data_IF_258886165840
#
_entry.id   IF_258886165840
#
_cell.length_a   1.000
_cell.length_b   1.000
_cell.length_c   1.000
_cell.angle_alpha   90.00
_cell.angle_beta   90.00
_cell.angle_gamma   90.00
#
_symmetry.space_group_name_H-M   'P 1'
#
loop_
_entity.id
_entity.type
_entity.pdbx_description
1 polymer ?
#
# COMPACT_ATOMS: atom_id res chain seq x y z
N UNK A 1 44.01 18.76 -40.17
CA UNK A 1 44.09 19.92 -40.59
C UNK A 1 43.12 20.68 -39.46
N UNK A 2 43.43 20.87 -38.74
CA UNK A 2 42.60 22.23 -37.98
C UNK A 2 43.77 23.07 -37.08
N UNK A 3 44.43 23.92 -37.11
CA UNK A 3 45.14 24.93 -37.05
C UNK A 3 44.53 25.76 -35.26
N UNK A 4 45.28 25.27 -34.07
CA UNK A 4 45.14 25.50 -32.97
C UNK A 4 46.16 27.10 -32.46
N UNK A 5 45.40 28.11 -32.69
CA UNK A 5 45.96 29.54 -32.70
C UNK A 5 45.94 29.41 -31.25
N UNK A 6 46.85 29.75 -30.43
CA UNK A 6 46.97 30.31 -28.90
C UNK A 6 47.60 31.86 -28.77
N UNK A 7 46.81 32.32 -28.46
CA UNK A 7 46.61 34.15 -28.19
C UNK A 7 47.29 34.29 -26.72
N UNK A 8 48.44 35.06 -26.54
CA UNK A 8 49.24 35.51 -25.39
C UNK A 8 48.51 36.48 -24.68
N UNK A 9 48.63 36.23 -23.30
CA UNK A 9 47.78 36.80 -22.01
C UNK A 9 49.08 37.72 -21.71
N UNK A 10 48.71 39.57 -22.27
CA UNK A 10 49.63 40.50 -21.39
C UNK A 10 48.80 41.04 -20.29
N UNK A 11 49.74 41.01 -19.33
CA UNK A 11 49.54 41.49 -18.31
C UNK A 11 50.35 42.81 -18.03
N UNK A 12 49.25 43.93 -18.01
CA UNK A 12 50.17 45.53 -17.48
C UNK A 12 49.22 45.82 -16.30
N UNK A 13 50.35 45.89 -15.33
CA UNK A 13 49.95 46.15 -13.84
C UNK A 13 50.03 47.40 -13.75
N UNK A 14 49.17 48.10 -12.76
CA UNK A 14 48.51 49.18 -12.04
C UNK A 14 50.02 50.56 -12.09
N UNK A 15 49.03 51.64 -11.92
CA UNK A 15 49.70 52.87 -11.77
C UNK A 15 49.28 52.98 -10.22
N UNK A 16 50.42 53.87 -9.21
CA UNK A 16 50.09 53.85 -7.95
C UNK A 16 48.84 54.78 -7.52
N UNK A 17 47.92 54.46 -6.44
CA UNK A 17 47.17 55.68 -5.67
C UNK A 17 47.32 57.13 -5.56
N UNK A 18 46.78 58.08 -5.55
CA UNK A 18 46.82 59.52 -5.53
C UNK A 18 46.59 59.09 -3.63
N UNK A 19 47.00 60.20 -2.52
CA UNK A 19 46.95 60.83 -1.35
C UNK A 19 46.53 62.06 -1.43
N UNK A 20 45.38 62.32 -1.10
CA UNK A 20 44.92 63.93 -1.07
C UNK A 20 45.45 64.47 0.73
N UNK A 21 45.43 65.39 0.47
CA UNK A 21 45.26 66.72 2.10
C UNK A 21 45.81 66.43 2.91
N UNK A 22 46.25 68.06 3.66
CA UNK A 22 45.06 68.52 3.98
C UNK A 22 46.27 70.00 4.17
N UNK A 23 45.34 71.36 4.29
CA UNK A 23 44.78 72.60 4.00
C UNK A 23 45.91 72.52 5.19
N UNK A 24 46.73 74.45 5.23
CA UNK A 24 47.01 75.13 5.87
C UNK A 24 47.06 76.17 5.25
N UNK A 25 46.93 77.35 5.65
CA UNK A 25 46.87 78.84 5.56
C UNK A 25 48.47 79.99 6.22
N UNK A 26 48.58 80.88 5.21
CA UNK A 26 49.30 82.30 5.84
C UNK A 26 50.56 82.24 5.14
N UNK A 27 51.15 83.50 4.73
CA UNK A 27 51.74 84.46 4.71
C UNK A 27 53.58 84.20 4.17
N UNK A 28 53.54 85.21 3.41
CA UNK A 28 55.17 85.46 2.94
C UNK A 28 56.17 85.89 3.58
N UNK A 29 56.88 86.30 3.36
CA UNK A 29 57.86 86.81 1.91
C UNK A 29 59.10 86.13 1.99
N UNK A 30 60.11 86.40 1.12
CA UNK A 30 61.45 86.65 0.91
C UNK A 30 62.27 85.36 -0.28
N UNK A 31 62.95 85.97 -1.04
CA UNK A 31 64.34 85.79 -1.64
C UNK A 31 64.61 84.57 -2.36
N UNK A 32 65.34 85.47 -3.57
CA UNK A 32 66.65 84.67 -4.53
C UNK A 32 66.87 83.62 -4.31
N UNK A 33 67.05 83.23 -5.98
CA UNK A 33 68.39 83.59 -6.64
C UNK A 33 68.27 82.94 -8.39
N UNK A 34 69.09 83.73 -9.04
CA UNK A 34 69.14 83.89 -10.60
C UNK A 34 69.11 82.85 -11.59
N UNK A 35 69.17 83.03 -12.69
CA UNK A 35 69.77 82.81 -14.03
C UNK A 35 69.53 83.49 -15.21
N UNK A 36 70.24 84.06 -15.95
CA UNK A 36 70.28 84.65 -17.20
C UNK A 36 70.58 83.84 -18.53
N UNK A 37 70.78 84.22 -19.50
CA UNK A 37 71.50 84.81 -20.73
C UNK A 37 70.75 84.46 -22.10
N UNK A 38 70.23 85.45 -23.20
CA UNK A 38 69.99 85.61 -24.04
C UNK A 38 70.65 86.61 -25.06
N UNK A 39 71.99 86.24 -26.00
CA UNK A 39 72.12 87.04 -27.03
C UNK A 39 72.81 86.57 -28.40
N UNK A 40 72.89 86.50 -29.04
CA UNK A 40 73.73 85.29 -30.31
C UNK A 40 73.75 85.72 -31.99
N UNK A 41 73.82 86.85 -32.39
CA UNK A 41 73.83 87.72 -33.37
C UNK A 41 74.58 86.75 -34.74
N UNK A 42 73.60 86.62 -35.72
CA UNK A 42 74.56 85.90 -36.92
C UNK A 42 73.83 86.53 -38.32
N UNK A 43 74.87 86.82 -39.48
CA UNK A 43 74.77 88.20 -40.54
C UNK A 43 74.94 87.54 -41.76
N UNK A 44 74.66 88.27 -42.92
CA UNK A 44 74.77 87.73 -44.26
C UNK A 44 74.08 89.56 -45.11
N UNK A 45 74.55 89.94 -45.73
CA UNK A 45 75.83 89.80 -46.79
C UNK A 45 75.86 91.05 -47.74
N UNK A 46 77.19 91.63 -47.73
CA UNK A 46 77.85 91.91 -49.13
C UNK A 46 77.52 92.91 -50.08
N UNK A 47 78.45 93.57 -50.60
CA UNK A 47 78.99 93.44 -51.64
C UNK A 47 79.10 95.49 -52.12
N UNK A 48 80.10 96.22 -51.92
CA UNK A 48 80.81 96.72 -53.22
C UNK A 48 80.63 97.88 -54.46
N UNK A 49 81.32 98.36 -55.08
CA UNK A 49 82.79 99.30 -54.86
C UNK A 49 82.05 100.27 -55.84
N UNK A 50 82.56 101.56 -55.69
CA UNK A 50 83.68 102.04 -56.89
C UNK A 50 84.29 104.01 -56.41
N UNK A 51 85.64 103.30 -56.60
CA UNK A 51 86.32 104.92 -56.56
C UNK A 51 86.32 105.69 -57.57
N UNK A 52 86.96 107.72 -57.27
CA UNK A 52 88.76 107.25 -57.31
C UNK A 52 89.22 108.71 -55.97
N UNK A 53 90.04 108.58 -55.27
CA UNK A 53 91.27 109.31 -55.24
C UNK A 53 90.99 110.57 -55.91
N UNK A 54 91.24 111.58 -54.79
CA UNK A 54 92.80 112.34 -54.60
C UNK A 54 93.24 113.03 -53.14
N UNK A 55 94.34 113.11 -52.85
CA UNK A 55 95.22 113.87 -51.62
C UNK A 55 94.87 114.98 -51.78
N UNK A 56 95.09 115.67 -50.47
CA UNK A 56 96.59 116.50 -49.65
C UNK A 56 96.06 117.68 -48.95
N UNK A 57 96.47 117.57 -47.64
CA UNK A 57 97.27 118.37 -46.87
C UNK A 57 96.98 119.78 -47.07
N UNK A 58 96.50 120.70 -46.65
CA UNK A 58 96.93 121.16 -44.48
C UNK A 58 96.63 122.71 -44.50
N UNK A 59 96.03 122.75 -43.14
CA UNK A 59 96.23 124.04 -42.56
C UNK A 59 97.17 124.87 -43.41
N UNK A 60 97.56 126.06 -43.38
CA UNK A 60 98.19 127.17 -42.83
C UNK A 60 97.25 128.60 -42.59
N UNK A 61 97.54 129.01 -41.46
CA UNK A 61 97.06 130.21 -40.86
C UNK A 61 96.80 131.98 -41.48
N UNK A 62 96.38 132.56 -41.34
CA UNK A 62 96.58 133.99 -41.46
C UNK A 62 95.88 135.19 -42.56
N UNK A 63 95.54 136.01 -42.39
CA UNK A 63 95.76 137.35 -43.42
C UNK A 63 94.89 137.16 -43.95
N UNK A 64 93.30 137.73 -44.04
CA UNK A 64 92.33 138.30 -44.05
C UNK A 64 91.56 139.30 -43.76
N UNK A 65 92.03 140.12 -42.75
CA UNK A 65 91.74 140.79 -42.12
C UNK A 65 91.61 142.46 -43.41
N UNK A 66 90.59 142.96 -43.53
CA UNK A 66 90.79 144.47 -44.05
C UNK A 66 90.15 144.40 -45.05
N UNK A 67 89.29 143.77 -45.94
CA UNK A 67 88.70 144.42 -46.98
C UNK A 67 87.43 143.57 -47.62
N UNK A 68 86.63 142.43 -46.91
CA UNK A 68 85.48 142.46 -47.77
C UNK A 68 83.61 142.80 -46.65
N UNK A 69 83.68 143.54 -46.20
CA UNK A 69 82.48 144.58 -44.93
C UNK A 69 81.80 145.33 -45.53
N UNK A 70 81.90 145.03 -47.68
CA UNK A 70 81.08 145.69 -48.11
C UNK A 70 79.86 144.20 -49.30
N UNK A 71 80.33 143.25 -49.43
CA UNK A 71 79.69 141.99 -49.83
C UNK A 71 79.07 141.74 -48.64
N UNK A 72 78.98 141.80 -47.79
CA UNK A 72 78.69 140.93 -46.71
C UNK A 72 76.86 141.16 -46.75
N UNK A 73 76.83 142.08 -46.89
CA UNK A 73 75.05 142.78 -46.51
C UNK A 73 73.90 141.39 -47.68
N UNK A 74 74.44 141.22 -49.03
CA UNK A 74 74.08 141.10 -50.15
C UNK A 74 74.42 139.52 -50.30
N UNK A 75 75.68 138.70 -49.39
CA UNK A 75 75.67 137.34 -49.51
C UNK A 75 74.60 136.93 -48.57
N UNK A 76 74.70 138.01 -47.59
CA UNK A 76 73.39 137.54 -46.15
C UNK A 76 72.13 137.66 -46.81
N UNK A 77 71.69 138.81 -47.28
CA UNK A 77 70.69 138.67 -48.27
C UNK A 77 70.26 137.91 -48.87
N UNK A 78 71.37 137.58 -49.87
CA UNK A 78 70.99 135.59 -51.01
C UNK A 78 70.70 134.24 -50.04
N UNK A 79 71.53 134.84 -48.74
CA UNK A 79 71.73 133.60 -48.26
C UNK A 79 70.01 133.61 -47.56
N UNK A 80 70.19 134.50 -46.82
CA UNK A 80 68.65 134.71 -46.33
C UNK A 80 67.69 133.93 -47.06
N UNK A 81 67.41 135.01 -48.60
CA UNK A 81 66.89 134.28 -49.25
C UNK A 81 66.33 132.82 -49.76
N UNK A 82 68.29 132.34 -49.90
CA UNK A 82 67.96 130.75 -50.54
C UNK A 82 67.80 129.78 -49.13
N UNK A 83 67.97 130.04 -47.88
CA UNK A 83 67.36 129.63 -46.35
C UNK A 83 65.98 129.44 -46.64
N UNK A 84 65.31 131.29 -46.91
CA UNK A 84 63.66 130.85 -47.14
C UNK A 84 62.87 130.09 -48.01
N UNK A 85 63.81 130.15 -49.37
CA UNK A 85 63.38 129.52 -50.56
C UNK A 85 63.60 127.81 -50.35
N UNK A 86 64.57 127.37 -48.90
CA UNK A 86 64.74 125.99 -49.01
C UNK A 86 64.10 125.46 -48.07
N UNK A 87 63.54 126.69 -46.80
CA UNK A 87 62.80 125.89 -45.68
C UNK A 87 61.12 126.14 -45.97
N UNK A 88 60.65 126.81 -46.86
CA UNK A 88 59.77 126.36 -47.94
C UNK A 88 59.46 125.17 -48.67
N UNK A 89 60.45 124.52 -49.03
CA UNK A 89 60.83 123.78 -49.79
C UNK A 89 60.67 122.25 -49.11
N UNK A 90 61.52 122.51 -48.24
CA UNK A 90 61.19 121.61 -46.83
C UNK A 90 59.97 121.30 -46.37
N UNK A 91 58.99 122.35 -45.84
CA UNK A 91 58.11 122.82 -45.53
C UNK A 91 56.79 121.73 -46.62
N UNK A 92 56.96 122.21 -47.88
CA UNK A 92 56.33 121.70 -49.12
C UNK A 92 56.44 119.92 -48.94
N UNK A 93 57.79 119.83 -48.78
CA UNK A 93 58.25 118.11 -48.78
C UNK A 93 57.60 117.55 -47.23
N UNK A 94 57.62 118.37 -46.34
CA UNK A 94 56.48 117.47 -45.09
C UNK A 94 55.46 117.83 -45.13
N UNK A 95 55.04 119.12 -46.23
CA UNK A 95 53.57 118.30 -46.12
C UNK A 95 52.89 117.49 -46.93
N UNK A 96 53.57 117.67 -48.04
CA UNK A 96 53.28 116.59 -49.07
C UNK A 96 53.40 115.22 -47.82
N UNK A 97 54.52 114.93 -47.03
CA UNK A 97 54.83 113.59 -46.54
C UNK A 97 53.40 113.71 -45.50
N UNK A 98 53.02 114.80 -44.66
CA UNK A 98 52.04 114.66 -43.99
C UNK A 98 50.66 114.22 -44.44
N UNK A 99 50.48 115.04 -45.91
CA UNK A 99 49.10 114.21 -46.95
C UNK A 99 49.19 112.90 -47.36
N UNK A 100 50.63 112.29 -47.50
CA UNK A 100 50.70 111.19 -47.79
C UNK A 100 50.53 110.16 -46.56
N UNK A 101 50.57 110.53 -45.42
CA UNK A 101 50.58 109.97 -43.95
C UNK A 101 49.32 109.72 -43.55
N UNK A 102 48.49 110.43 -44.14
CA UNK A 102 46.71 110.81 -44.13
C UNK A 102 46.14 109.58 -44.62
N UNK A 103 46.69 109.28 -46.24
CA UNK A 103 46.25 108.40 -46.75
C UNK A 103 46.79 107.26 -46.21
N UNK A 104 48.09 107.21 -46.10
CA UNK A 104 48.10 105.60 -44.94
C UNK A 104 47.60 105.55 -43.94
N UNK A 105 47.21 106.55 -43.10
CA UNK A 105 46.59 106.29 -41.52
C UNK A 105 44.90 105.59 -41.97
N UNK A 106 44.13 106.07 -43.33
CA UNK A 106 42.89 105.62 -43.08
C UNK A 106 42.93 104.22 -44.41
N UNK A 107 44.22 103.78 -44.77
CA UNK A 107 44.44 102.40 -45.51
C UNK A 107 44.50 101.37 -44.05
N UNK A 108 45.83 101.61 -43.44
CA UNK A 108 45.93 101.24 -42.02
C UNK A 108 44.80 100.99 -41.15
N UNK A 109 43.37 101.52 -40.70
CA UNK A 109 42.91 101.66 -40.21
C UNK A 109 41.29 100.50 -40.82
N UNK A 110 41.64 100.56 -41.66
CA UNK A 110 40.35 99.44 -42.83
C UNK A 110 41.13 98.33 -42.73
N UNK A 111 42.48 97.99 -42.55
CA UNK A 111 43.12 96.82 -42.77
C UNK A 111 42.89 96.26 -41.36
N UNK A 112 42.96 97.41 -40.56
CA UNK A 112 42.89 97.14 -38.99
C UNK A 112 41.35 96.61 -38.53
N UNK A 113 40.29 97.33 -39.39
CA UNK A 113 39.28 97.21 -39.13
C UNK A 113 38.59 95.89 -39.54
N UNK A 114 39.33 95.52 -41.08
CA UNK A 114 38.84 94.48 -41.66
C UNK A 114 39.34 93.20 -40.94
N UNK A 115 40.44 93.01 -40.49
CA UNK A 115 41.02 92.08 -39.47
C UNK A 115 40.41 91.96 -38.12
N UNK A 116 40.13 93.15 -37.90
CA UNK A 116 39.44 92.78 -36.40
C UNK A 116 37.65 92.22 -36.72
N UNK A 117 37.36 92.71 -37.85
CA UNK A 117 35.99 91.82 -38.10
C UNK A 117 36.06 90.48 -38.67
N UNK A 118 37.06 90.29 -39.58
CA UNK A 118 37.18 88.98 -39.67
C UNK A 118 37.25 87.78 -38.39
N UNK A 119 38.41 88.75 -37.71
CA UNK A 119 39.20 88.10 -36.78
C UNK A 119 37.77 87.52 -35.39
N UNK A 120 37.21 88.22 -35.62
CA UNK A 120 35.47 88.41 -34.90
C UNK A 120 34.81 87.46 -35.45
N UNK A 121 34.48 87.77 -36.54
CA UNK A 121 33.61 86.43 -37.86
C UNK A 121 33.85 84.82 -37.05
N UNK A 122 35.44 85.02 -36.99
CA UNK A 122 35.95 83.67 -37.24
C UNK A 122 35.93 83.10 -35.52
N UNK A 123 36.70 83.79 -34.95
CA UNK A 123 36.19 83.80 -33.45
C UNK A 123 34.55 83.24 -32.88
N UNK A 124 33.66 83.89 -33.52
CA UNK A 124 32.72 83.52 -33.03
C UNK A 124 31.62 82.43 -34.03
N UNK A 125 32.87 81.92 -35.06
CA UNK A 125 32.42 80.80 -36.08
C UNK A 125 33.19 79.73 -35.46
N UNK A 126 34.30 79.40 -34.50
CA UNK A 126 34.84 78.33 -34.13
C UNK A 126 34.41 78.37 -32.28
N UNK A 127 34.05 79.44 -31.93
CA UNK A 127 33.01 79.17 -30.49
C UNK A 127 31.89 78.33 -30.81
N UNK A 128 31.20 78.73 -31.99
CA UNK A 128 29.70 78.03 -32.11
C UNK A 128 30.06 76.97 -32.97
N UNK A 129 31.32 76.43 -33.49
CA UNK A 129 31.37 75.23 -33.98
C UNK A 129 32.06 74.20 -32.83
N UNK A 130 32.85 74.87 -31.65
CA UNK A 130 33.09 74.44 -30.55
C UNK A 130 32.16 73.82 -29.48
N UNK A 131 31.29 75.14 -29.23
CA UNK A 131 29.75 75.06 -28.66
C UNK A 131 28.89 73.39 -29.46
N UNK A 132 29.06 73.39 -30.81
CA UNK A 132 28.07 72.66 -31.02
C UNK A 132 29.16 71.18 -30.84
N UNK A 133 30.49 70.77 -30.63
CA UNK A 133 31.04 69.36 -30.84
C UNK A 133 30.85 69.27 -29.46
N UNK A 134 31.31 70.19 -28.49
CA UNK A 134 30.95 69.85 -27.13
C UNK A 134 29.24 69.20 -26.69
N UNK A 135 28.76 69.80 -27.28
CA UNK A 135 26.73 68.94 -27.08
C UNK A 135 27.33 67.84 -27.61
N UNK A 136 27.64 67.50 -29.24
CA UNK A 136 27.37 66.06 -29.69
C UNK A 136 28.06 65.21 -29.29
N UNK A 137 29.34 65.69 -28.39
CA UNK A 137 30.03 64.78 -27.29
C UNK A 137 29.36 64.67 -26.58
N UNK A 138 28.75 65.53 -25.31
CA UNK A 138 27.97 65.27 -24.47
C UNK A 138 26.78 64.33 -24.64
N UNK A 139 26.04 64.08 -26.44
CA UNK A 139 25.11 63.43 -26.60
C UNK A 139 25.58 62.13 -27.18
N UNK A 140 26.79 62.15 -27.60
CA UNK A 140 27.27 60.75 -27.60
C UNK A 140 27.39 60.05 -25.93
N UNK A 141 28.12 60.94 -25.31
CA UNK A 141 28.06 60.12 -23.84
C UNK A 141 27.23 59.66 -23.01
N UNK A 142 25.93 60.66 -23.70
CA UNK A 142 24.35 60.00 -22.47
C UNK A 142 23.87 59.10 -23.21
N UNK A 143 23.56 59.08 -24.84
CA UNK A 143 23.66 57.72 -25.68
C UNK A 143 24.43 56.61 -24.92
N UNK A 144 25.82 56.32 -25.18
CA UNK A 144 26.57 55.37 -24.18
C UNK A 144 26.15 55.12 -23.17
N UNK A 145 25.71 55.75 -22.28
CA UNK A 145 25.24 55.60 -20.75
C UNK A 145 24.28 54.64 -20.83
N UNK A 146 23.14 54.96 -22.04
CA UNK A 146 21.58 54.15 -22.09
C UNK A 146 22.07 53.22 -22.81
N UNK A 147 22.98 53.07 -23.74
CA UNK A 147 23.14 51.85 -24.35
C UNK A 147 23.68 50.47 -23.06
N UNK A 148 24.82 51.20 -22.05
CA UNK A 148 25.35 50.60 -21.14
C UNK A 148 24.04 50.11 -20.47
N UNK A 149 22.92 51.26 -19.54
CA UNK A 149 22.20 50.31 -19.41
C UNK A 149 21.02 49.25 -19.53
N UNK A 150 21.06 49.75 -20.78
CA UNK A 150 20.28 48.77 -21.29
C UNK A 150 21.04 47.47 -21.29
N UNK A 151 22.03 47.17 -21.73
CA UNK A 151 22.53 45.80 -22.00
C UNK A 151 22.96 45.16 -20.63
N UNK A 152 23.04 46.43 -19.50
CA UNK A 152 22.79 45.82 -18.28
C UNK A 152 21.49 44.93 -17.75
N UNK A 153 20.33 45.71 -18.22
CA UNK A 153 19.19 45.28 -18.13
C UNK A 153 18.48 43.96 -18.87
N UNK A 154 19.29 44.16 -20.13
CA UNK A 154 18.84 42.67 -20.33
C UNK A 154 19.22 41.44 -20.03
N UNK A 155 20.88 41.59 -19.76
CA UNK A 155 21.70 40.98 -18.97
C UNK A 155 21.42 40.03 -17.61
N UNK A 156 20.40 40.57 -17.20
CA UNK A 156 19.69 40.90 -15.83
C UNK A 156 18.38 40.21 -16.14
N UNK A 157 18.34 40.89 -16.94
CA UNK A 157 16.68 39.56 -17.72
C UNK A 157 17.10 38.30 -18.29
N UNK A 158 18.04 38.08 -19.01
CA UNK A 158 18.65 36.81 -19.29
C UNK A 158 19.34 35.70 -18.38
N UNK A 159 19.63 36.29 -17.14
CA UNK A 159 19.57 35.92 -16.02
C UNK A 159 18.50 35.44 -15.27
N UNK A 160 17.71 35.73 -15.13
CA UNK A 160 16.19 35.82 -14.59
C UNK A 160 15.70 34.56 -15.04
N UNK A 161 15.51 35.00 -16.78
CA UNK A 161 14.93 33.56 -17.68
C UNK A 161 16.08 32.29 -17.32
N UNK A 162 16.90 32.19 -17.35
CA UNK A 162 17.58 31.43 -16.73
C UNK A 162 17.89 30.48 -15.60
N UNK A 163 17.35 31.40 -14.63
CA UNK A 163 17.03 31.17 -13.39
C UNK A 163 15.81 30.11 -13.20
N UNK A 164 14.30 30.95 -14.02
CA UNK A 164 13.39 30.62 -14.54
C UNK A 164 13.21 28.72 -14.55
N UNK A 165 14.00 28.80 -16.12
CA UNK A 165 14.20 27.44 -16.76
C UNK A 165 14.36 26.57 -15.93
N UNK A 166 15.77 26.69 -15.42
CA UNK A 166 16.25 26.01 -14.03
C UNK A 166 14.93 25.31 -13.31
N UNK A 167 14.26 26.65 -12.67
CA UNK A 167 13.11 26.08 -11.46
C UNK A 167 12.12 24.97 -12.38
N UNK A 168 11.81 25.24 -13.48
CA UNK A 168 11.11 24.86 -14.40
C UNK A 168 11.45 23.19 -14.30
N UNK A 169 12.60 22.86 -14.61
CA UNK A 169 13.22 21.76 -14.97
C UNK A 169 13.02 21.10 -13.81
N UNK A 170 13.67 21.56 -12.58
CA UNK A 170 13.77 20.84 -10.90
C UNK A 170 12.06 20.06 -10.88
N UNK A 171 10.98 21.32 -11.35
CA UNK A 171 9.68 20.99 -10.51
C UNK A 171 9.29 19.85 -11.58
N UNK A 172 9.52 20.32 -13.15
CA UNK A 172 9.26 18.89 -14.16
C UNK A 172 9.83 17.47 -13.66
N UNK A 173 11.55 17.61 -13.27
CA UNK A 173 11.87 16.46 -12.83
C UNK A 173 11.04 15.98 -11.10
N UNK A 174 10.63 16.73 -10.27
CA UNK A 174 10.19 16.27 -9.00
C UNK A 174 8.76 15.47 -9.44
N UNK A 175 8.17 16.71 -10.22
CA UNK A 175 6.42 15.58 -10.57
C UNK A 175 6.71 14.52 -11.32
N UNK A 176 7.61 14.06 -12.16
CA UNK A 176 7.97 13.41 -12.37
C UNK A 176 8.19 11.84 -11.79
N UNK A 177 9.26 12.18 -11.08
CA UNK A 177 9.36 11.49 -9.34
C UNK A 177 7.82 11.10 -8.57
N UNK A 178 7.27 12.17 -8.90
CA UNK A 178 5.99 12.03 -7.70
C UNK A 178 4.81 10.42 -9.02
N UNK A 179 5.02 11.39 -9.73
CA UNK A 179 4.04 10.26 -11.24
C UNK A 179 4.53 8.85 -10.82
N UNK A 180 6.13 8.47 -11.05
CA UNK A 180 6.51 7.51 -10.61
C UNK A 180 6.33 6.60 -9.24
N UNK A 181 6.28 7.49 -8.42
CA UNK A 181 6.20 7.40 -7.04
C UNK A 181 4.74 6.62 -6.54
N UNK A 182 3.81 7.14 -7.03
CA UNK A 182 2.19 7.65 -7.35
C UNK A 182 2.39 5.84 -8.00
N UNK A 183 2.50 5.76 -9.21
CA UNK A 183 2.47 4.23 -10.21
C UNK A 183 3.06 3.40 -9.29
N UNK A 184 4.08 3.14 -8.75
CA UNK A 184 4.19 1.93 -7.81
C UNK A 184 3.50 1.79 -6.65
N UNK A 185 3.12 2.74 -5.80
CA UNK A 185 2.10 2.84 -4.48
C UNK A 185 0.75 2.23 -5.07
N UNK A 186 0.32 2.30 -6.22
CA UNK A 186 -0.80 2.19 -6.92
C UNK A 186 -0.88 0.39 -7.59
N UNK A 187 0.61 -0.15 -7.65
CA UNK A 187 0.55 -1.33 -8.05
C UNK A 187 0.99 -2.41 -6.86
N UNK A 188 1.57 -1.78 -5.72
CA UNK A 188 1.67 -2.21 -4.60
C UNK A 188 0.52 -2.54 -3.88
N UNK A 189 -0.72 -1.92 -4.06
CA UNK A 189 -1.56 -1.63 -3.73
C UNK A 189 -2.74 -2.57 -4.39
N UNK A 190 -2.59 -2.62 -5.88
CA UNK A 190 -3.13 -3.67 -6.29
C UNK A 190 -2.82 -4.89 -5.94
N UNK A 191 -1.56 -5.42 -5.92
CA UNK A 191 -1.03 -6.51 -5.18
C UNK A 191 -1.97 -6.56 -3.68
N UNK A 192 -1.35 -6.17 -3.36
CA UNK A 192 -2.40 -6.33 -1.59
C UNK A 192 -3.47 -6.59 -1.29
N UNK A 193 -4.60 -6.09 -2.62
CA UNK A 193 -5.55 -6.34 -2.45
C UNK A 193 -6.02 -7.52 -3.23
N UNK A 194 -5.11 -8.45 -3.96
CA UNK A 194 -5.00 -9.55 -5.02
C UNK A 194 -4.68 -10.47 -3.30
N UNK A 195 -3.78 -10.40 -2.76
CA UNK A 195 -3.37 -11.17 -1.53
C UNK A 195 -4.69 -11.16 -0.52
N UNK A 196 -4.97 -10.06 -0.32
CA UNK A 196 -6.02 -9.81 0.82
C UNK A 196 -7.17 -10.96 0.07
N UNK A 197 -7.89 -10.63 -0.78
CA UNK A 197 -8.93 -11.49 -1.62
C UNK A 197 -8.56 -12.99 -1.61
N UNK A 198 -6.97 -13.71 -1.76
CA UNK A 198 -7.03 -14.79 -1.99
C UNK A 198 -6.55 -15.17 -0.39
N UNK A 199 -6.13 -14.41 0.41
CA UNK A 199 -6.28 -15.32 2.24
C UNK A 199 -8.16 -15.32 2.63
N UNK A 200 -8.51 -14.57 2.36
CA UNK A 200 -10.36 -14.37 2.57
C UNK A 200 -10.99 -16.21 1.97
N UNK A 201 -10.53 -16.11 0.64
CA UNK A 201 -10.83 -17.03 0.13
C UNK A 201 -10.33 -18.52 0.69
N UNK A 202 -9.14 -18.44 1.14
CA UNK A 202 -8.49 -19.59 1.77
C UNK A 202 -9.13 -19.64 3.34
N UNK A 203 -9.62 -18.74 3.83
CA UNK A 203 -10.10 -18.51 5.16
C UNK A 203 -11.62 -19.37 5.27
N UNK A 204 -12.13 -18.70 3.96
CA UNK A 204 -13.36 -19.64 3.84
C UNK A 204 -13.34 -21.02 3.64
N UNK A 205 -12.44 -21.81 2.70
CA UNK A 205 -12.31 -23.19 2.69
C UNK A 205 -11.74 -23.80 3.58
N UNK A 206 -11.25 -23.24 4.84
CA UNK A 206 -10.64 -23.60 5.99
C UNK A 206 -12.14 -23.65 6.81
N UNK A 207 -12.35 -22.97 6.90
CA UNK A 207 -13.97 -22.66 7.65
C UNK A 207 -15.02 -23.75 7.42
N UNK A 208 -15.08 -23.69 5.83
CA UNK A 208 -15.94 -25.20 5.62
C UNK A 208 -15.65 -26.76 6.09
N UNK A 209 -14.25 -26.67 5.81
CA UNK A 209 -13.17 -27.78 6.30
C UNK A 209 -13.12 -28.53 7.70
N UNK A 210 -13.59 -27.18 8.58
CA UNK A 210 -13.69 -27.02 9.70
C UNK A 210 -14.91 -27.64 10.12
N UNK A 211 -16.16 -26.65 9.41
CA UNK A 211 -17.48 -27.51 9.37
C UNK A 211 -18.05 -28.83 9.29
N UNK A 212 -17.20 -29.07 8.42
CA UNK A 212 -17.42 -30.24 7.53
C UNK A 212 -16.85 -32.02 8.57
N UNK A 213 -15.37 -30.94 9.13
CA UNK A 213 -14.59 -31.82 10.54
C UNK A 213 -15.72 -31.84 11.87
N UNK A 214 -16.35 -31.13 11.95
CA UNK A 214 -17.03 -31.19 13.57
C UNK A 214 -18.43 -31.90 13.20
N UNK A 215 -18.92 -31.94 11.73
CA UNK A 215 -20.39 -32.85 11.72
C UNK A 215 -19.62 -34.33 11.48
N UNK A 216 -18.49 -34.66 10.92
CA UNK A 216 -17.95 -35.98 11.01
C UNK A 216 -17.67 -36.54 12.46
N UNK A 217 -17.13 -35.67 13.39
CA UNK A 217 -16.86 -35.71 14.54
C UNK A 217 -18.14 -36.00 15.33
N UNK A 218 -19.36 -35.05 15.42
CA UNK A 218 -20.77 -35.60 16.26
C UNK A 218 -21.29 -36.78 15.20
N UNK A 219 -20.99 -37.13 14.35
CA UNK A 219 -21.69 -38.23 13.43
C UNK A 219 -20.78 -39.60 14.09
N UNK A 220 -19.37 -39.63 14.28
CA UNK A 220 -18.66 -40.84 14.86
C UNK A 220 -18.92 -40.88 16.24
N UNK A 221 -19.18 -39.67 17.31
CA UNK A 221 -19.32 -39.66 18.71
C UNK A 221 -20.67 -40.67 18.71
N UNK A 222 -21.77 -40.28 17.79
CA UNK A 222 -23.20 -41.04 18.35
C UNK A 222 -23.12 -42.58 17.70
N UNK A 223 -21.87 -42.84 16.45
CA UNK A 223 -21.81 -44.07 16.10
C UNK A 223 -20.88 -45.06 17.40
N UNK A 224 -20.11 -44.09 18.15
CA UNK A 224 -19.37 -44.94 19.44
C UNK A 224 -20.19 -45.06 20.33
N UNK A 225 -21.43 -44.21 20.82
CA UNK A 225 -22.21 -44.52 22.00
C UNK A 225 -23.25 -45.55 21.34
N UNK A 226 -23.72 -45.46 19.92
CA UNK A 226 -24.84 -46.86 19.72
C UNK A 226 -23.98 -48.05 19.96
N UNK A 227 -22.39 -48.16 19.42
CA UNK A 227 -21.94 -49.76 19.79
C UNK A 227 -21.68 -49.71 21.48
N UNK A 228 -21.21 -48.69 22.11
CA UNK A 228 -20.99 -49.09 23.33
C UNK A 228 -22.47 -49.32 24.21
N UNK A 229 -23.52 -49.05 23.94
CA UNK A 229 -24.79 -49.31 24.01
C UNK A 229 -25.26 -51.02 23.76
N UNK A 230 -24.98 -51.33 22.20
CA UNK A 230 -25.20 -52.37 22.01
C UNK A 230 -23.82 -53.92 22.91
N UNK A 231 -23.09 -53.31 22.88
CA UNK A 231 -21.99 -53.93 24.01
C UNK A 231 -22.38 -54.32 24.95
N UNK A 232 -23.03 -53.08 25.91
CA UNK A 232 -23.62 -53.11 27.26
C UNK A 232 -25.21 -54.30 26.93
N UNK A 233 -25.93 -54.30 26.25
CA UNK A 233 -26.97 -55.13 25.66
C UNK A 233 -26.21 -56.62 25.78
N UNK A 234 -25.42 -56.88 24.74
CA UNK A 234 -24.70 -58.20 24.48
C UNK A 234 -23.93 -58.47 26.20
N UNK A 235 -23.54 -57.83 26.80
CA UNK A 235 -23.11 -58.15 28.27
C UNK A 235 -24.37 -58.73 28.74
N UNK A 236 -25.45 -57.76 28.82
CA UNK A 236 -26.78 -58.05 29.90
C UNK A 236 -26.86 -59.51 29.02
N UNK A 237 -27.13 -59.96 27.88
CA UNK A 237 -27.74 -60.85 27.33
C UNK A 237 -26.54 -61.94 28.03
N UNK A 238 -25.38 -61.94 27.45
CA UNK A 238 -24.73 -63.24 27.87
C UNK A 238 -24.34 -63.27 29.71
N UNK A 239 -24.67 -62.59 30.38
CA UNK A 239 -24.65 -62.90 31.97
C UNK A 239 -26.32 -63.21 32.06
N UNK A 240 -27.70 -63.05 31.49
CA UNK A 240 -28.60 -64.58 31.56
C UNK A 240 -28.73 -65.68 30.91
N UNK A 241 -27.82 -65.67 29.91
CA UNK A 241 -27.67 -67.13 29.11
C UNK A 241 -26.42 -67.75 30.46
N UNK A 242 -25.95 -67.17 31.04
CA UNK A 242 -25.03 -67.93 32.06
C UNK A 242 -25.47 -68.32 33.26
N UNK A 243 -26.57 -67.47 33.60
CA UNK A 243 -27.43 -67.52 34.91
C UNK A 243 -28.64 -69.15 34.59
N UNK A 244 -29.04 -68.63 33.26
CA UNK A 244 -29.97 -70.26 32.81
C UNK A 244 -29.27 -71.38 32.88
N UNK A 245 -27.92 -71.26 31.89
CA UNK A 245 -26.83 -72.38 31.56
C UNK A 245 -26.73 -72.90 33.42
N UNK A 246 -26.22 -72.24 34.39
CA UNK A 246 -26.11 -72.61 35.58
C UNK A 246 -27.38 -73.44 36.34
N UNK A 247 -28.61 -72.85 36.17
CA UNK A 247 -30.00 -73.15 36.56
C UNK A 247 -30.31 -74.50 36.19
N UNK A 248 -29.83 -74.91 34.69
CA UNK A 248 -29.85 -75.61 33.81
C UNK A 248 -28.92 -77.14 34.52
N UNK A 249 -27.76 -76.95 34.45
CA UNK A 249 -26.61 -77.34 34.71
C UNK A 249 -27.15 -78.26 36.45
N UNK A 250 -27.94 -77.16 37.17
CA UNK A 250 -28.22 -77.49 39.16
C UNK A 250 -29.31 -78.60 38.44
N UNK A 251 -30.27 -78.50 37.56
CA UNK A 251 -31.60 -79.10 37.57
C UNK A 251 -30.99 -80.07 37.07
N UNK A 252 -30.55 -80.52 35.87
CA UNK A 252 -29.37 -81.72 35.52
C UNK A 252 -29.12 -82.93 36.17
N UNK A 253 -28.39 -81.97 37.36
CA UNK A 253 -27.60 -83.03 38.63
C UNK A 253 -28.77 -83.47 39.69
N UNK A 254 -29.80 -82.55 39.50
CA UNK A 254 -30.68 -83.12 40.51
C UNK A 254 -31.19 -84.37 39.78
N UNK A 255 -31.75 -84.45 38.78
CA UNK A 255 -31.99 -85.35 37.62
C UNK A 255 -31.43 -86.49 37.84
N UNK A 256 -30.18 -86.10 37.46
CA UNK A 256 -29.21 -87.20 37.42
C UNK A 256 -29.02 -88.10 39.35
N UNK A 257 -29.12 -87.12 40.20
CA UNK A 257 -29.38 -87.84 41.91
C UNK A 257 -30.48 -88.44 41.78
N UNK A 258 -32.25 -88.08 41.36
CA UNK A 258 -33.25 -88.79 41.42
C UNK A 258 -33.04 -90.18 40.56
N UNK A 259 -32.51 -90.16 39.42
CA UNK A 259 -32.26 -91.02 38.77
C UNK A 259 -31.40 -92.29 39.46
N UNK A 260 -30.34 -91.64 40.10
CA UNK A 260 -29.34 -93.30 40.70
C UNK A 260 -30.18 -93.28 41.88
N UNK A 261 -31.04 -92.79 42.42
CA UNK A 261 -32.03 -92.93 44.00
C UNK A 261 -33.04 -94.62 43.07
N UNK A 262 -33.90 -93.55 41.81
CA UNK A 262 -34.42 -95.05 41.10
C UNK A 262 -34.08 -95.87 40.97
N UNK A 263 -32.82 -95.73 40.26
CA UNK A 263 -31.96 -97.13 39.82
C UNK A 263 -31.72 -97.94 41.02
N UNK A 264 -31.11 -97.29 42.23
CA UNK A 264 -31.01 -98.33 43.62
C UNK A 264 -32.57 -98.78 43.82
N UNK A 265 -33.36 -98.08 44.19
CA UNK A 265 -35.09 -98.83 44.38
C UNK A 265 -35.05 -99.94 43.32
N UNK A 266 -35.19 -99.86 42.22
CA UNK A 266 -35.16 -100.66 41.23
C UNK A 266 -34.34 -101.93 41.58
N UNK A 267 -33.12 -101.73 41.83
CA UNK A 267 -32.24 -103.00 42.09
C UNK A 267 -32.75 -103.31 43.37
N UNK A 268 -32.93 -102.67 44.37
CA UNK A 268 -32.92 -103.44 45.86
C UNK A 268 -34.78 -103.86 45.24
N UNK A 269 -35.49 -103.40 44.79
CA UNK A 269 -37.19 -103.94 44.17
C UNK A 269 -36.53 -105.48 43.54
N UNK A 270 -36.04 -105.51 42.62
CA UNK A 270 -35.36 -106.81 41.50
C UNK A 270 -34.97 -107.55 42.85
N UNK A 271 -33.67 -107.56 43.82
CA UNK A 271 -33.26 -108.29 44.85
C UNK A 271 -34.49 -108.77 45.56
N UNK A 272 -35.39 -107.98 46.25
CA UNK A 272 -36.77 -108.44 47.07
C UNK A 272 -36.90 -109.59 46.14
N UNK A 273 -37.74 -109.65 44.50
CA UNK A 273 -38.27 -110.50 43.91
C UNK A 273 -37.46 -111.61 43.87
N UNK A 274 -35.94 -111.63 43.72
CA UNK A 274 -35.41 -113.13 43.86
C UNK A 274 -35.39 -113.62 45.25
N UNK A 275 -35.50 -112.63 45.98
CA UNK A 275 -35.20 -113.63 47.41
C UNK A 275 -36.96 -113.80 47.74
N UNK A 276 -37.58 -113.16 47.14
CA UNK A 276 -39.81 -114.13 47.04
C UNK A 276 -39.55 -114.94 46.18
N UNK A 277 -38.59 -115.51 45.22
CA UNK A 277 -39.09 -116.34 43.98
C UNK A 277 -38.73 -117.65 44.35
N UNK A 278 -37.89 -117.46 45.56
CA UNK A 278 -37.21 -118.69 45.91
C UNK A 278 -38.35 -119.62 46.74
N UNK A 279 -38.98 -119.00 48.08
CA UNK A 279 -40.58 -119.64 48.84
C UNK A 279 -41.33 -119.41 48.06
N UNK A 280 -41.67 -119.04 46.64
CA UNK A 280 -43.15 -119.12 46.11
C UNK A 280 -42.47 -120.43 44.88
N UNK A 281 -41.52 -121.21 44.42
CA UNK A 281 -40.89 -122.02 44.24
C UNK A 281 -41.15 -123.26 45.28
N UNK A 282 -40.74 -122.78 46.92
CA UNK A 282 -41.06 -123.96 47.69
C UNK A 282 -42.66 -124.20 48.17
N UNK A 283 -43.20 -123.03 47.14
CA UNK A 283 -44.80 -122.75 48.10
C UNK A 283 -45.61 -123.60 46.53
N UNK A 284 -45.16 -123.48 45.49
CA UNK A 284 -45.17 -124.50 43.87
C UNK A 284 -45.31 -126.14 43.98
N UNK A 285 -43.81 -126.26 44.93
CA UNK A 285 -43.57 -127.64 45.24
C UNK A 285 -44.65 -128.37 46.13
N UNK A 286 -45.19 -127.86 47.27
CA UNK A 286 -45.82 -128.01 48.62
C UNK A 286 -46.86 -128.06 47.84
N UNK A 287 -47.44 -127.21 47.07
CA UNK A 287 -48.66 -127.85 46.21
C UNK A 287 -49.05 -128.68 45.04
N UNK A 288 -47.82 -128.34 44.36
CA UNK A 288 -47.94 -129.91 43.57
C UNK A 288 -47.99 -131.03 44.44
N UNK A 289 -47.45 -131.21 45.79
CA UNK A 289 -47.80 -132.54 46.59
C UNK A 289 -49.07 -132.49 46.74
N UNK A 290 -49.56 -131.33 46.92
CA UNK A 290 -51.07 -130.96 47.80
C UNK A 290 -51.95 -131.55 46.51
N UNK A 291 -51.78 -130.92 45.27
CA UNK A 291 -52.71 -131.25 44.66
C UNK A 291 -52.76 -132.96 44.17
N UNK A 292 -51.11 -133.87 44.36
CA UNK A 292 -51.33 -134.84 43.73
C UNK A 292 -51.91 -136.15 44.80
N UNK A 293 -51.86 -135.24 46.00
CA UNK A 293 -52.94 -136.27 47.27
C UNK A 293 -54.64 -135.69 46.75
N UNK A 294 -54.90 -134.42 46.10
CA UNK A 294 -56.52 -134.61 46.10
C UNK A 294 -56.81 -135.36 44.64
N UNK A 295 -55.95 -135.61 43.65
CA UNK A 295 -55.82 -136.29 42.53
C UNK A 295 -55.48 -137.59 43.05
N UNK A 296 -55.48 -138.22 44.01
CA UNK A 296 -55.16 -139.79 44.35
C UNK A 296 -56.67 -140.45 45.00
N UNK A 297 -57.19 -138.78 45.38
CA UNK A 297 -58.50 -139.15 47.06
C UNK A 297 -59.68 -138.98 46.39
N UNK A 298 -59.88 -139.03 44.46
CA UNK A 298 -61.22 -139.01 44.45
C UNK A 298 -61.19 -139.31 43.10
N UNK A 299 -61.48 -140.31 43.06
CA UNK A 299 -62.46 -141.49 42.02
C UNK A 299 -62.90 -142.56 43.05
N UNK A 300 -64.04 -142.03 43.70
CA UNK A 300 -65.29 -143.01 43.94
C UNK A 300 -66.15 -141.48 43.99
N UNK A 301 -67.56 -141.76 43.41
CA UNK A 301 -68.72 -141.23 43.77
C UNK A 301 -69.09 -139.86 43.82
N UNK A 302 -70.35 -139.66 43.12
CA UNK A 302 -71.18 -138.40 43.38
C UNK A 302 -70.79 -137.43 42.64
N UNK A 303 -71.59 -137.06 41.98
CA UNK A 303 -73.02 -136.82 41.69
C UNK A 303 -73.19 -135.16 41.77
N UNK A 304 -73.54 -134.28 41.00
CA UNK A 304 -74.70 -133.41 40.42
C UNK A 304 -75.40 -132.66 41.98
N UNK A 305 -75.71 -131.31 41.98
CA UNK A 305 -76.65 -130.62 42.06
C UNK A 305 -76.28 -129.06 41.82
N UNK A 306 -77.17 -128.81 41.18
CA UNK A 306 -78.05 -127.53 39.79
C UNK A 306 -77.60 -126.38 40.38
N UNK A 307 -77.81 -125.56 39.35
CA UNK A 307 -78.40 -124.28 38.59
C UNK A 307 -79.25 -124.40 38.89
N UNK A 308 -79.86 -122.77 40.11
CA UNK A 308 -81.05 -121.90 39.86
C UNK A 308 -80.87 -120.64 39.75
N UNK A 309 -81.47 -120.32 38.65
CA UNK A 309 -81.43 -118.93 37.60
C UNK A 309 -82.75 -118.18 38.71
N UNK A 310 -82.27 -117.31 39.74
CA UNK A 310 -82.10 -115.86 39.86
C UNK A 310 -82.31 -114.90 39.22
N UNK A 311 -83.83 -114.36 38.54
CA UNK A 311 -83.60 -113.24 37.73
C UNK A 311 -83.23 -112.18 38.85
N UNK A 312 -82.06 -111.71 38.63
CA UNK A 312 -81.26 -110.27 39.13
C UNK A 312 -82.51 -109.16 38.33
N UNK A 313 -83.07 -108.34 39.10
CA UNK A 313 -83.65 -106.80 38.63
C UNK A 313 -82.26 -105.86 38.70
N UNK A 314 -81.09 -105.92 37.63
CA UNK A 314 -80.53 -105.24 37.26
C UNK A 314 -80.67 -104.01 36.36
N UNK A 315 -80.63 -102.99 36.85
CA UNK A 315 -80.79 -101.93 35.87
C UNK A 315 -79.17 -101.77 34.64
N UNK A 316 -79.48 -101.32 33.32
CA UNK A 316 -77.94 -101.17 32.68
C UNK A 316 -77.16 -100.24 33.11
N UNK A 317 -75.83 -100.78 32.90
CA UNK A 317 -74.66 -99.95 33.18
C UNK A 317 -74.84 -97.88 33.31
N UNK A 318 -74.63 -97.35 34.14
CA UNK A 318 -74.58 -96.11 34.41
C UNK A 318 -76.44 -95.56 34.29
N UNK A 319 -77.34 -96.89 34.88
CA UNK A 319 -78.46 -96.32 35.38
C UNK A 319 -78.16 -96.59 36.78
N UNK A 320 -79.12 -96.01 37.98
CA UNK A 320 -79.63 -95.64 39.10
C UNK A 320 -81.09 -96.44 39.28
N UNK A 321 -80.92 -97.28 40.40
CA UNK A 321 -82.29 -98.04 40.94
C UNK A 321 -82.38 -97.05 42.31
N UNK A 322 -83.87 -96.12 41.81
CA UNK A 322 -84.34 -95.63 42.84
C UNK A 322 -86.15 -96.36 43.04
N UNK A 323 -86.65 -96.57 44.04
CA UNK A 323 -87.91 -97.06 44.43
C UNK A 323 -88.48 -98.56 43.44
N UNK A 324 -87.46 -99.02 42.87
CA UNK A 324 -87.90 -100.36 41.84
C UNK A 324 -88.00 -99.84 40.56
N UNK A 325 -87.27 -98.86 40.36
CA UNK A 325 -87.45 -98.47 38.64
C UNK A 325 -86.19 -97.86 38.89
N UNK A 326 -85.41 -97.68 37.45
CA UNK A 326 -84.36 -97.36 36.96
C UNK A 326 -84.09 -96.02 36.30
N UNK A 327 -83.64 -95.28 36.85
CA UNK A 327 -83.22 -93.42 36.40
C UNK A 327 -82.07 -93.22 35.62
N UNK A 328 -81.94 -92.41 34.52
CA UNK A 328 -80.49 -91.86 33.66
C UNK A 328 -80.51 -90.49 34.40
N UNK A 329 -79.35 -89.97 34.72
CA UNK A 329 -79.14 -88.56 34.80
C UNK A 329 -78.16 -88.05 33.87
N UNK A 330 -78.49 -87.48 32.86
CA UNK A 330 -77.82 -86.54 31.57
C UNK A 330 -77.31 -85.18 32.23
N UNK A 331 -76.21 -85.39 32.25
CA UNK A 331 -75.26 -84.19 32.56
C UNK A 331 -75.78 -82.96 31.59
N UNK A 332 -76.05 -83.61 30.12
CA UNK A 332 -76.41 -82.39 29.03
C UNK A 332 -77.84 -81.47 29.67
N UNK A 333 -77.48 -80.37 29.46
CA UNK A 333 -78.83 -79.12 29.94
C UNK A 333 -79.90 -79.36 28.49
N UNK A 334 -80.86 -80.00 27.93
CA UNK A 334 -81.07 -80.09 26.62
C UNK A 334 -82.62 -79.36 27.01
N UNK A 335 -83.34 -79.09 25.82
CA UNK A 335 -84.50 -78.47 25.60
C UNK A 335 -85.56 -79.39 25.88
N UNK A 336 -86.66 -79.67 26.38
CA UNK A 336 -87.40 -80.83 26.31
C UNK A 336 -87.73 -81.78 26.01
N UNK A 337 -87.86 -81.37 23.90
CA UNK A 337 -88.02 -82.28 22.72
C UNK A 337 -87.19 -82.69 22.68
N UNK A 338 -85.63 -82.19 22.49
CA UNK A 338 -84.86 -82.71 22.39
C UNK A 338 -84.25 -84.07 23.81
N UNK A 339 -84.74 -84.03 24.43
CA UNK A 339 -84.43 -84.70 26.00
C UNK A 339 -85.29 -86.13 25.94
N UNK A 340 -86.67 -85.66 25.41
CA UNK A 340 -87.58 -87.03 25.18
C UNK A 340 -87.21 -87.63 24.06
N UNK A 341 -86.46 -87.32 22.93
CA UNK A 341 -86.42 -88.25 21.86
C UNK A 341 -85.20 -89.55 22.46
N UNK A 342 -84.02 -88.30 23.62
CA UNK A 342 -82.90 -89.19 23.65
C UNK A 342 -84.00 -89.83 25.03
N UNK A 343 -84.64 -90.01 25.50
CA UNK A 343 -84.81 -90.83 27.02
C UNK A 343 -85.90 -92.36 25.61
N UNK A 344 -86.30 -91.88 24.69
CA UNK A 344 -87.05 -92.74 23.55
C UNK A 344 -86.11 -93.71 23.33
N UNK A 345 -84.94 -93.24 22.25
CA UNK A 345 -83.68 -93.71 21.79
C UNK A 345 -82.88 -94.75 22.85
N UNK A 346 -83.05 -94.52 24.01
CA UNK A 346 -82.31 -95.29 25.26
C UNK A 346 -83.94 -96.62 25.38
N UNK A 347 -85.29 -96.51 24.93
CA UNK A 347 -86.47 -97.21 25.58
C UNK A 347 -86.70 -97.06 26.92
N UNK A 348 -86.64 -95.58 27.06
CA UNK A 348 -87.33 -95.09 28.80
C UNK A 348 -88.17 -93.60 28.41
N UNK A 349 -88.57 -93.49 28.75
CA UNK A 349 -89.58 -91.81 29.19
C UNK A 349 -89.52 -91.24 29.63
N UNK A 350 -89.17 -89.67 29.13
CA UNK A 350 -88.92 -88.50 30.02
C UNK A 350 -89.40 -88.43 31.48
N UNK A 351 -88.80 -88.29 32.47
CA UNK A 351 -89.68 -87.51 33.70
C UNK A 351 -88.89 -86.46 34.44
N UNK A 352 -90.18 -85.71 35.18
CA UNK A 352 -89.52 -84.33 36.12
C UNK A 352 -89.29 -84.80 36.82
N UNK A 353 -88.22 -85.29 37.43
CA UNK A 353 -88.93 -85.08 39.23
C UNK A 353 -88.36 -83.61 39.90
N UNK A 354 -89.57 -83.35 40.85
CA UNK A 354 -89.85 -82.12 41.72
C UNK A 354 -88.94 -82.51 43.17
N UNK A 355 -87.91 -81.57 43.48
CA UNK A 355 -87.86 -81.68 45.04
C UNK A 355 -88.83 -80.68 45.53
N UNK A 356 -89.21 -81.10 46.81
CA UNK A 356 -89.94 -80.93 47.60
C UNK A 356 -89.64 -79.09 48.24
N UNK A 357 -88.43 -79.49 48.55
CA UNK A 357 -88.04 -78.54 49.54
C UNK A 357 -86.73 -77.31 48.91
N UNK A 358 -87.38 -77.80 47.23
CA UNK A 358 -86.27 -76.62 46.13
C UNK A 358 -87.31 -76.65 44.82
N UNK A 359 -87.41 -75.80 44.32
CA UNK A 359 -88.41 -75.35 43.50
C UNK A 359 -87.02 -75.78 41.99
N UNK A 360 -85.92 -76.61 42.12
CA UNK A 360 -85.77 -77.25 41.13
C UNK A 360 -85.97 -78.44 40.37
N UNK A 361 -86.45 -78.79 38.79
CA UNK A 361 -87.15 -79.62 38.48
C UNK A 361 -86.07 -80.70 37.44
N UNK A 362 -85.42 -81.46 38.23
CA UNK A 362 -84.54 -82.29 37.25
C UNK A 362 -84.98 -82.62 36.38
N UNK A 363 -84.75 -83.05 35.03
CA UNK A 363 -84.94 -83.56 33.91
C UNK A 363 -84.85 -84.84 33.54
N UNK A 364 -85.16 -86.29 33.98
CA UNK A 364 -84.65 -87.83 33.77
C UNK A 364 -85.45 -88.58 32.88
N UNK A 365 -84.55 -89.10 32.26
CA UNK A 365 -85.15 -90.76 31.71
C UNK A 365 -85.59 -91.92 32.98
N UNK A 366 -86.78 -92.44 32.82
CA UNK A 366 -86.99 -93.37 33.49
C UNK A 366 -87.35 -94.24 32.47
N UNK A 367 -86.66 -95.75 33.09
CA UNK A 367 -86.95 -97.14 32.44
C UNK A 367 -87.96 -97.99 33.33
N UNK A 368 -89.21 -98.56 32.96
CA UNK A 368 -90.50 -99.06 33.45
C UNK A 368 -90.64 -100.67 34.01
#
# INVERSE_FOLDING_TARGET
>A
MAEAVTYAELRFTKPPPWKAKPFTSNTAPSEVFSEVDQDGEIIYANISRTSPEMHRKREVDAIYQTLWKQNSRLILALCCLFLLATTMGLVGKLFHVSQHLEEYREYIHKISYDHENLSSSLALSVSTKESTLIHTEQKLRETEQELNRTQKYLEAKLEDLNHFQQQLTETRERLHQTEETLSKTREDLSDSKKTLSERENTLQETQETLRSTKSTLVTTQMKLRETERSMSDTKNTLRATNNNLSSTQKKLSECESSLSKTSERLTSEQQGWRQTEGPLLDLKEKWSKAQQCVFNTCSESMLEFPYTSERFKYCPSLWILLDGKCYFFSEREDARIQGDTNCKSRGSRLVTIKDSNTELKIKTCQFH
#
